data_IF_122383312869
#
_entry.id   IF_122383312869
#
_cell.length_a   1.000
_cell.length_b   1.000
_cell.length_c   1.000
_cell.angle_alpha   90.00
_cell.angle_beta   90.00
_cell.angle_gamma   90.00
#
_symmetry.space_group_name_H-M   'P 1'
#
loop_
_entity.id
_entity.type
_entity.pdbx_description
1 polymer ?
#
# COMPACT_ATOMS: atom_id res chain seq x y z
N UNK A 1 45.81 -27.62 -39.65
CA UNK A 1 44.22 -27.68 -39.07
C UNK A 1 43.59 -28.47 -38.28
N UNK A 2 43.57 -28.31 -36.88
CA UNK A 2 42.48 -29.19 -36.24
C UNK A 2 41.83 -28.14 -35.65
N UNK A 3 41.16 -28.12 -35.84
CA UNK A 3 39.97 -27.63 -34.59
C UNK A 3 39.56 -28.41 -33.26
N UNK A 4 38.80 -27.93 -32.32
CA UNK A 4 38.29 -28.53 -31.12
C UNK A 4 38.52 -29.48 -30.60
N UNK A 5 39.57 -28.78 -29.77
CA UNK A 5 39.66 -28.95 -28.16
C UNK A 5 39.21 -27.94 -27.05
N UNK A 6 39.03 -26.73 -27.96
CA UNK A 6 37.90 -25.24 -26.96
C UNK A 6 36.81 -25.49 -26.51
N UNK A 7 35.66 -26.16 -26.99
CA UNK A 7 33.96 -26.14 -27.04
C UNK A 7 33.70 -26.61 -25.56
N UNK A 8 33.79 -28.59 -25.52
CA UNK A 8 33.46 -29.48 -24.29
C UNK A 8 33.88 -28.55 -23.57
N UNK A 9 34.64 -27.48 -22.58
CA UNK A 9 34.44 -27.15 -21.52
C UNK A 9 33.38 -26.09 -21.17
N UNK A 10 32.36 -25.84 -22.24
CA UNK A 10 31.55 -24.58 -22.03
C UNK A 10 30.39 -25.26 -20.76
N UNK A 11 30.90 -24.82 -20.01
CA UNK A 11 29.73 -24.95 -18.28
C UNK A 11 29.03 -26.41 -18.24
N UNK A 12 30.20 -27.33 -17.37
CA UNK A 12 29.23 -28.28 -16.54
C UNK A 12 28.38 -27.35 -15.73
N UNK A 13 26.96 -27.06 -16.56
CA UNK A 13 25.60 -26.55 -15.75
C UNK A 13 25.59 -27.67 -14.12
N UNK A 14 26.24 -27.06 -13.06
CA UNK A 14 26.41 -27.81 -12.04
C UNK A 14 25.42 -28.19 -11.24
N UNK A 15 24.06 -28.00 -11.79
CA UNK A 15 22.97 -28.81 -11.46
C UNK A 15 22.18 -29.92 -12.11
N UNK A 16 22.82 -30.30 -13.26
CA UNK A 16 23.17 -31.39 -14.08
C UNK A 16 24.21 -32.46 -13.50
N UNK A 17 24.84 -32.25 -12.53
CA UNK A 17 26.58 -33.25 -12.18
C UNK A 17 25.64 -33.48 -10.40
N UNK A 18 25.02 -33.10 -9.94
CA UNK A 18 24.48 -33.65 -9.02
C UNK A 18 23.54 -35.04 -8.35
N UNK A 19 23.83 -35.79 -7.48
CA UNK A 19 23.23 -36.78 -7.23
C UNK A 19 22.19 -36.53 -7.04
N UNK A 20 20.89 -37.47 -7.81
CA UNK A 20 19.40 -37.24 -7.43
C UNK A 20 19.21 -36.95 -6.41
N UNK A 21 20.26 -37.23 -4.77
CA UNK A 21 19.07 -36.90 -3.63
C UNK A 21 19.98 -35.21 -3.60
N UNK A 22 20.81 -34.69 -4.08
CA UNK A 22 20.70 -33.48 -3.81
C UNK A 22 20.24 -32.13 -4.13
N UNK A 23 19.53 -32.72 -5.55
CA UNK A 23 18.93 -31.90 -6.13
C UNK A 23 17.39 -32.18 -5.44
N UNK A 24 17.14 -33.22 -4.41
CA UNK A 24 15.74 -33.13 -3.97
C UNK A 24 16.14 -32.52 -2.55
N UNK A 25 17.07 -32.48 -1.97
CA UNK A 25 17.74 -31.55 -0.74
C UNK A 25 16.99 -30.48 -0.91
N UNK A 26 17.70 -29.64 -2.11
CA UNK A 26 17.59 -28.51 -2.75
C UNK A 26 16.25 -27.95 -2.39
N UNK A 27 15.19 -28.62 -3.19
CA UNK A 27 13.75 -28.78 -3.46
C UNK A 27 13.23 -28.84 -2.11
N UNK A 28 13.64 -29.61 -0.72
CA UNK A 28 12.94 -29.47 0.38
C UNK A 28 13.39 -28.31 1.04
N UNK A 29 14.62 -27.98 1.20
CA UNK A 29 15.14 -26.74 2.00
C UNK A 29 13.92 -25.58 1.47
N UNK A 30 14.01 -25.13 -0.45
CA UNK A 30 13.03 -24.35 -0.78
C UNK A 30 11.37 -24.04 0.06
N UNK A 31 11.34 -25.48 -0.21
CA UNK A 31 10.00 -26.03 0.42
C UNK A 31 9.83 -25.43 1.61
N UNK A 32 10.09 -25.77 2.72
CA UNK A 32 10.98 -25.26 4.15
C UNK A 32 11.26 -24.01 4.57
N UNK A 33 12.33 -23.14 3.53
CA UNK A 33 11.98 -22.12 3.60
C UNK A 33 10.43 -21.11 3.47
N UNK A 34 9.74 -21.39 2.32
CA UNK A 34 8.64 -20.80 1.64
C UNK A 34 7.75 -21.16 2.85
N UNK A 35 7.63 -21.92 3.44
CA UNK A 35 6.62 -22.64 4.65
C UNK A 35 6.69 -21.53 5.32
N UNK A 36 8.14 -21.41 6.11
CA UNK A 36 8.56 -20.38 7.20
C UNK A 36 8.13 -19.01 6.60
N UNK A 37 8.31 -18.49 5.82
CA UNK A 37 8.18 -17.03 5.10
C UNK A 37 6.95 -16.89 4.91
N UNK A 38 5.84 -18.07 4.48
CA UNK A 38 4.57 -17.85 4.60
C UNK A 38 4.04 -17.72 5.65
N UNK A 39 3.93 -18.58 6.82
CA UNK A 39 3.83 -18.85 7.99
C UNK A 39 3.78 -17.13 8.69
N UNK A 40 5.45 -16.56 8.50
CA UNK A 40 5.35 -15.42 9.16
C UNK A 40 4.74 -13.97 8.38
N UNK A 41 4.31 -14.72 7.36
CA UNK A 41 3.66 -13.22 6.85
C UNK A 41 2.37 -13.53 7.06
N UNK A 42 2.01 -14.41 7.18
CA UNK A 42 0.46 -14.92 7.55
C UNK A 42 0.44 -14.08 9.27
N UNK A 43 0.96 -14.31 9.88
CA UNK A 43 1.35 -13.83 11.07
C UNK A 43 1.91 -12.39 11.50
N UNK A 44 1.59 -12.03 10.18
CA UNK A 44 2.57 -10.66 10.34
C UNK A 44 1.78 -9.40 11.12
N UNK A 45 1.51 -8.69 11.64
CA UNK A 45 0.41 -7.44 11.90
C UNK A 45 0.11 -6.45 10.86
N UNK A 46 -1.01 -5.93 10.73
CA UNK A 46 -1.37 -5.26 9.31
C UNK A 46 -0.58 -4.41 9.26
N UNK A 47 -0.43 -4.18 8.07
CA UNK A 47 0.48 -3.51 6.91
C UNK A 47 -0.12 -1.87 7.06
N UNK A 48 -1.62 -1.96 6.96
CA UNK A 48 -1.49 -0.56 7.04
C UNK A 48 -2.85 0.18 8.45
N UNK A 49 -2.60 0.71 8.94
CA UNK A 49 -3.47 0.96 10.23
C UNK A 49 -4.53 2.37 9.26
N UNK A 50 -5.75 1.91 9.20
CA UNK A 50 -7.04 2.68 9.07
C UNK A 50 -7.21 3.20 10.32
N UNK A 51 -7.59 4.64 10.30
CA UNK A 51 -8.88 5.12 11.35
C UNK A 51 -9.56 5.81 10.72
N UNK A 52 -10.88 5.72 11.11
CA UNK A 52 -11.79 6.82 10.26
C UNK A 52 -11.78 7.92 11.30
N UNK A 53 -11.64 9.09 10.32
CA UNK A 53 -11.14 10.55 11.67
C UNK A 53 -12.84 10.82 11.58
N UNK A 54 -13.32 11.56 12.14
CA UNK A 54 -14.60 12.83 11.42
C UNK A 54 -13.71 13.86 11.94
N UNK A 55 -13.91 14.82 10.99
CA UNK A 55 -13.15 16.00 11.76
C UNK A 55 -14.15 16.80 12.95
N UNK A 56 -13.59 17.55 13.61
CA UNK A 56 -13.29 18.32 15.12
C UNK A 56 -14.64 19.23 14.38
N UNK A 57 -14.43 20.19 13.65
CA UNK A 57 -15.56 20.78 12.56
C UNK A 57 -16.17 19.73 11.94
N UNK A 58 -17.72 19.80 12.03
CA UNK A 58 -18.77 19.54 11.13
C UNK A 58 -19.42 20.13 10.78
N UNK A 59 -18.45 21.39 9.41
CA UNK A 59 -19.44 22.27 8.28
C UNK A 59 -20.68 21.39 7.64
N UNK A 60 -21.96 21.73 8.12
CA UNK A 60 -22.79 21.55 7.02
C UNK A 60 -23.01 21.52 5.41
N UNK A 61 -21.82 22.15 5.35
CA UNK A 61 -21.42 22.30 3.57
C UNK A 61 -19.91 21.58 3.34
N UNK A 62 -20.26 21.24 2.39
CA UNK A 62 -18.99 20.71 1.85
C UNK A 62 -18.06 22.06 1.34
N UNK A 63 -17.86 22.97 1.52
CA UNK A 63 -17.15 24.28 1.63
C UNK A 63 -16.39 24.79 3.07
N UNK A 64 -15.60 23.68 3.29
CA UNK A 64 -14.64 24.52 4.70
C UNK A 64 -13.66 24.04 4.98
N UNK A 65 -12.90 24.26 5.76
CA UNK A 65 -12.14 23.96 6.34
C UNK A 65 -11.76 22.85 7.18
N UNK A 66 -11.60 21.21 7.20
CA UNK A 66 -12.09 20.04 7.85
C UNK A 66 -10.30 20.04 8.97
N UNK A 67 -10.30 20.43 9.91
CA UNK A 67 -9.72 19.93 11.06
C UNK A 67 -9.57 18.65 11.30
N UNK A 68 -8.77 17.91 11.13
CA UNK A 68 -8.15 16.60 11.46
C UNK A 68 -6.86 16.25 11.98
N UNK A 69 -6.87 15.25 12.62
CA UNK A 69 -6.33 15.14 14.17
C UNK A 69 -5.44 13.92 14.00
N UNK A 70 -4.52 13.77 13.05
CA UNK A 70 -3.90 11.80 13.02
C UNK A 70 -3.64 11.99 13.83
N UNK A 71 -3.47 9.94 14.52
CA UNK A 71 -2.92 9.47 15.24
C UNK A 71 -1.18 9.76 15.48
N UNK A 72 -0.55 9.08 16.26
CA UNK A 72 0.81 9.31 16.38
C UNK A 72 1.74 8.58 15.37
N UNK A 73 2.18 9.22 14.36
CA UNK A 73 2.76 8.90 13.54
C UNK A 73 4.40 8.96 13.83
N UNK A 74 4.64 7.61 13.68
CA UNK A 74 6.17 7.32 14.63
C UNK A 74 7.16 7.43 13.11
N UNK A 75 8.31 7.48 12.75
CA UNK A 75 9.31 7.30 11.63
C UNK A 75 9.25 5.84 11.28
N UNK A 76 8.28 5.37 11.21
CA UNK A 76 7.90 3.78 10.75
C UNK A 76 6.93 3.88 9.69
N UNK A 77 5.72 5.02 9.55
CA UNK A 77 5.24 5.45 8.92
C UNK A 77 5.62 6.02 7.84
N UNK A 78 6.33 5.47 6.79
CA UNK A 78 6.76 6.46 5.87
C UNK A 78 5.98 6.80 5.01
N UNK A 79 4.50 6.48 4.27
CA UNK A 79 3.66 7.11 3.90
C UNK A 79 1.90 6.80 4.74
N UNK A 80 0.99 8.30 4.29
CA UNK A 80 0.10 8.81 4.75
C UNK A 80 -1.09 8.36 3.93
N UNK A 81 -1.71 7.82 3.43
CA UNK A 81 -3.25 7.82 2.60
C UNK A 81 -4.59 8.55 3.51
N UNK A 82 -5.04 10.29 2.94
CA UNK A 82 -6.07 10.70 3.15
C UNK A 82 -6.83 10.19 1.84
N UNK A 83 -8.00 9.75 2.66
CA UNK A 83 -9.31 9.29 1.75
C UNK A 83 -10.98 9.99 2.74
N UNK A 84 -11.71 11.01 1.73
CA UNK A 84 -12.40 11.20 2.26
C UNK A 84 -13.66 10.60 1.59
N UNK A 85 -14.67 10.32 1.97
CA UNK A 85 -15.88 9.70 1.81
C UNK A 85 -17.24 10.58 2.22
N UNK A 86 -17.44 11.42 0.78
CA UNK A 86 -18.70 12.09 0.69
C UNK A 86 -20.14 11.63 1.14
N UNK A 87 -20.83 11.78 2.14
CA UNK A 87 -22.07 11.17 2.19
C UNK A 87 -23.09 12.65 1.75
N UNK A 88 -23.62 11.82 0.68
CA UNK A 88 -25.09 12.99 1.10
C UNK A 88 -26.57 12.15 0.81
N UNK A 89 -27.79 13.08 1.34
CA UNK A 89 -28.67 12.67 1.24
C UNK A 89 -29.48 12.65 -0.39
N UNK A 90 -29.08 13.09 -1.07
CA UNK A 90 -29.37 13.50 -2.50
C UNK A 90 -29.26 11.86 -3.19
N UNK A 91 -30.25 11.76 -3.87
CA UNK A 91 -31.05 10.43 -4.58
C UNK A 91 -29.98 10.20 -5.95
N UNK A 92 -29.63 11.19 -6.73
CA UNK A 92 -29.10 11.05 -7.64
C UNK A 92 -27.27 10.51 -8.04
N UNK A 93 -27.57 9.99 -8.54
CA UNK A 93 -25.87 9.92 -9.12
C UNK A 93 -25.28 11.29 -9.91
N UNK A 94 -24.41 11.72 -9.12
CA UNK A 94 -23.80 13.16 -9.26
C UNK A 94 -22.08 12.70 -9.67
N UNK A 95 -21.56 13.63 -10.96
CA UNK A 95 -19.82 13.70 -10.81
C UNK A 95 -19.59 15.27 -10.81
N UNK A 96 -18.91 15.32 -9.65
CA UNK A 96 -18.23 16.86 -9.46
C UNK A 96 -16.75 17.12 -9.30
N UNK A 97 -16.27 17.70 -10.03
CA UNK A 97 -14.83 18.73 -9.69
C UNK A 97 -14.99 19.49 -8.73
N UNK A 98 -14.35 18.89 -7.63
CA UNK A 98 -13.76 19.86 -6.76
C UNK A 98 -12.34 20.15 -6.09
N UNK A 99 -11.54 21.20 -5.79
CA UNK A 99 -10.23 21.39 -5.95
C UNK A 99 -10.18 21.26 -4.29
N UNK A 100 -9.17 20.71 -4.16
CA UNK A 100 -8.83 19.73 -2.61
C UNK A 100 -7.24 20.29 -2.30
N UNK A 101 -7.76 21.22 -0.76
CA UNK A 101 -6.06 21.69 -0.37
C UNK A 101 -6.06 21.45 0.89
N UNK A 102 -5.14 20.63 0.83
CA UNK A 102 -4.21 19.59 2.09
C UNK A 102 -3.16 20.87 2.85
N UNK A 103 -3.52 21.11 4.22
CA UNK A 103 -2.27 22.04 4.76
C UNK A 103 -2.06 20.67 5.64
N UNK A 104 -0.58 20.20 6.01
CA UNK A 104 0.04 19.53 6.99
C UNK A 104 0.89 19.94 7.91
N UNK A 105 0.56 20.35 9.17
CA UNK A 105 1.38 20.59 10.44
C UNK A 105 1.85 20.22 10.67
N UNK A 106 3.18 19.94 11.38
CA UNK A 106 3.78 18.82 12.15
C UNK A 106 4.27 20.17 13.28
N UNK A 107 3.66 19.55 14.59
CA UNK A 107 3.67 20.02 16.14
C UNK A 107 4.65 19.98 16.43
N UNK A 108 5.50 19.21 16.32
CA UNK A 108 6.80 18.84 16.13
C UNK A 108 8.04 19.54 15.79
N UNK A 109 7.47 20.09 14.80
CA UNK A 109 8.54 20.56 13.63
C UNK A 109 8.14 22.56 13.55
N UNK A 110 9.15 23.22 13.76
CA UNK A 110 8.32 24.87 13.48
C UNK A 110 9.16 24.90 12.45
N UNK A 111 8.15 24.15 11.26
CA UNK A 111 8.52 24.45 10.03
C UNK A 111 7.22 25.19 9.51
N UNK A 112 7.12 25.66 8.29
CA UNK A 112 5.50 26.55 7.47
C UNK A 112 4.98 24.96 7.32
N UNK A 113 3.53 25.77 7.33
CA UNK A 113 2.99 23.96 6.99
C UNK A 113 3.26 23.57 5.31
N UNK A 114 2.88 22.04 5.14
CA UNK A 114 3.65 21.98 3.94
C UNK A 114 1.95 21.94 2.94
N UNK A 115 1.74 22.81 2.06
CA UNK A 115 0.57 22.47 1.41
C UNK A 115 0.38 22.13 -0.05
N UNK A 116 -0.76 21.09 -0.16
CA UNK A 116 -0.83 20.57 -1.03
C UNK A 116 -2.14 20.52 -1.87
N UNK A 117 -2.25 21.20 -3.01
CA UNK A 117 -3.59 21.30 -3.74
C UNK A 117 -3.68 20.23 -4.92
N UNK A 118 -4.72 19.77 -4.89
CA UNK A 118 -5.37 19.03 -5.82
C UNK A 118 -6.71 18.76 -6.51
N UNK A 119 -6.86 19.20 -7.75
CA UNK A 119 -8.46 19.00 -8.37
C UNK A 119 -8.99 17.16 -8.47
N UNK A 120 -9.73 17.21 -7.98
CA UNK A 120 -10.45 15.82 -7.38
C UNK A 120 -11.88 15.65 -8.58
N UNK A 121 -11.92 14.42 -9.08
CA UNK A 121 -13.45 14.28 -8.60
C UNK A 121 -14.32 13.58 -8.31
N UNK A 122 -15.05 13.66 -7.94
CA UNK A 122 -16.17 13.28 -7.00
C UNK A 122 -17.11 12.28 -7.49
N UNK A 123 -17.34 11.04 -7.32
CA UNK A 123 -18.48 10.24 -8.20
C UNK A 123 -18.97 9.62 -6.84
N UNK A 124 -20.85 9.87 -6.95
CA UNK A 124 -21.41 9.74 -6.23
C UNK A 124 -22.40 8.71 -6.56
N UNK A 125 -22.57 7.48 -5.98
CA UNK A 125 -23.64 6.53 -6.82
C UNK A 125 -24.79 6.00 -5.33
N UNK A 126 -25.80 5.74 -5.45
CA UNK A 126 -26.58 5.33 -4.77
C UNK A 126 -25.71 4.22 -4.21
N UNK A 127 -25.81 4.66 -2.40
CA UNK A 127 -25.65 3.85 -1.55
C UNK A 127 -26.45 1.99 -1.42
N UNK A 128 -26.31 1.26 -2.15
CA UNK A 128 -26.95 -0.02 -1.89
C UNK A 128 -26.84 -0.43 -1.03
N UNK A 129 -27.44 -0.90 0.54
CA UNK A 129 -27.17 -0.90 1.53
C UNK A 129 -27.71 -2.53 1.13
N UNK A 130 -26.11 -3.35 1.26
CA UNK A 130 -26.76 -5.03 1.06
C UNK A 130 -26.63 -5.08 2.77
N UNK A 131 -27.52 -4.95 3.59
CA UNK A 131 -27.28 -5.46 4.59
C UNK A 131 -27.14 -7.30 4.89
N UNK A 132 -26.30 -7.25 6.13
CA UNK A 132 -25.28 -8.89 6.15
C UNK A 132 -25.61 -9.11 7.41
#
# INVERSE_FOLDING_TARGET
MRPTQEIERAVKMRLYALHKRQVGAVFALFFISLFITTLIGVSGPSIIQTGELKSINQPKQMSGPYKLESNYLDKYHQRLWLTMKPITNVSDEFRQSINVTVSMNNPSASSNPQVYERQRTIHCQKQVSIEK
#
